data_IF_687181664337
#
_entry.id   IF_687181664337
#
_cell.length_a   1.000
_cell.length_b   1.000
_cell.length_c   1.000
_cell.angle_alpha   90.00
_cell.angle_beta   90.00
_cell.angle_gamma   90.00
#
_symmetry.space_group_name_H-M   'P 1'
#
loop_
_entity.id
_entity.type
_entity.pdbx_description
1 polymer ?
#
# COMPACT_ATOMS: atom_id res chain seq x y z
N UNK A 1 45.00 46.32 1.95
CA UNK A 1 45.62 45.11 1.63
C UNK A 1 45.45 43.86 2.26
N UNK A 2 43.74 43.44 1.81
CA UNK A 2 43.23 42.38 1.99
C UNK A 2 42.94 41.55 1.25
N UNK A 3 43.27 40.03 0.62
CA UNK A 3 43.07 39.90 0.05
C UNK A 3 41.30 38.61 -0.05
N UNK A 4 40.57 39.23 -1.11
CA UNK A 4 39.24 38.28 -0.33
C UNK A 4 39.43 36.41 -1.42
N UNK A 5 39.36 35.87 -0.80
CA UNK A 5 39.04 34.60 -1.19
C UNK A 5 37.46 34.39 -2.05
N UNK A 6 37.75 34.70 -3.22
CA UNK A 6 36.81 33.92 -4.26
C UNK A 6 37.10 32.81 -3.94
N UNK A 7 35.91 31.64 -3.55
CA UNK A 7 35.51 30.22 -3.69
C UNK A 7 34.52 30.52 -4.96
N UNK A 8 34.80 30.07 -5.96
CA UNK A 8 34.31 30.14 -7.11
C UNK A 8 33.48 28.56 -7.26
N UNK A 9 32.48 28.74 -6.94
CA UNK A 9 31.43 27.78 -7.62
C UNK A 9 31.34 27.35 -8.66
N UNK A 10 31.86 25.86 -8.77
CA UNK A 10 32.12 25.63 -10.12
C UNK A 10 30.69 25.12 -10.87
N UNK A 11 30.12 25.47 -11.90
CA UNK A 11 28.85 26.13 -12.37
C UNK A 11 28.51 24.08 -12.62
N UNK A 12 27.58 23.81 -12.30
CA UNK A 12 27.00 22.20 -12.59
C UNK A 12 27.25 22.27 -13.91
N UNK A 13 27.55 21.04 -14.59
CA UNK A 13 27.36 20.29 -15.87
C UNK A 13 26.81 20.41 -16.30
N UNK A 14 26.59 20.41 -18.02
CA UNK A 14 25.67 20.11 -18.94
C UNK A 14 25.00 19.07 -18.33
N UNK A 15 25.30 17.62 -17.94
CA UNK A 15 25.13 16.33 -17.73
C UNK A 15 24.48 16.36 -16.28
N UNK A 16 23.91 17.32 -15.35
CA UNK A 16 23.23 16.80 -14.52
C UNK A 16 21.73 16.22 -14.85
N UNK A 17 21.79 15.08 -14.68
CA UNK A 17 20.23 14.60 -15.31
C UNK A 17 19.25 15.61 -14.04
N UNK A 18 17.93 16.11 -15.31
CA UNK A 18 17.21 16.47 -14.79
C UNK A 18 16.41 15.56 -14.23
N UNK A 19 14.97 15.59 -13.58
CA UNK A 19 14.08 14.10 -13.40
C UNK A 19 13.80 13.66 -15.07
N UNK A 20 14.29 12.54 -14.68
CA UNK A 20 14.09 11.41 -16.09
C UNK A 20 12.66 11.71 -16.58
N UNK A 21 12.52 12.05 -17.58
CA UNK A 21 11.49 11.80 -18.62
C UNK A 21 11.26 10.38 -18.28
N UNK A 22 10.09 10.10 -17.75
CA UNK A 22 9.50 8.79 -17.55
C UNK A 22 8.99 8.41 -18.67
N UNK A 23 9.03 7.06 -18.92
CA UNK A 23 7.88 6.55 -20.35
C UNK A 23 6.81 5.64 -20.03
N UNK A 24 5.78 5.50 -21.05
CA UNK A 24 4.92 5.10 -20.24
C UNK A 24 5.00 3.25 -19.99
N UNK A 25 6.28 2.96 -20.81
CA UNK A 25 6.36 1.46 -20.57
C UNK A 25 7.12 1.63 -18.94
N UNK A 26 7.39 2.12 -18.93
CA UNK A 26 8.27 2.01 -17.70
C UNK A 26 7.84 2.55 -16.62
N UNK A 27 6.89 3.16 -16.60
CA UNK A 27 5.47 3.52 -15.64
C UNK A 27 4.61 2.01 -15.57
N UNK A 28 3.88 1.57 -16.35
CA UNK A 28 3.46 0.41 -15.92
C UNK A 28 4.17 -0.94 -15.93
N UNK A 29 5.54 -0.97 -16.07
CA UNK A 29 6.34 -2.01 -15.43
C UNK A 29 6.47 -1.60 -13.39
N UNK A 30 6.99 -0.50 -13.17
CA UNK A 30 6.64 0.35 -11.77
C UNK A 30 5.13 -0.42 -11.19
N UNK A 31 3.77 0.13 -12.01
CA UNK A 31 2.85 -0.19 -11.22
C UNK A 31 2.54 -2.05 -11.23
N UNK A 32 3.02 -2.39 -12.12
CA UNK A 32 3.24 -4.03 -12.14
C UNK A 32 3.92 -4.70 -10.85
N UNK A 33 5.10 -4.10 -10.56
CA UNK A 33 5.78 -4.80 -9.71
C UNK A 33 5.35 -3.94 -8.38
N UNK A 34 4.61 -3.33 -7.93
CA UNK A 34 3.86 -3.00 -6.93
C UNK A 34 2.59 -3.49 -7.03
N UNK A 35 2.03 -4.19 -7.77
CA UNK A 35 0.97 -4.98 -7.58
C UNK A 35 1.45 -6.25 -7.11
N UNK A 36 2.16 -6.83 -7.34
CA UNK A 36 2.75 -8.00 -7.39
C UNK A 36 3.62 -7.90 -5.46
N UNK A 37 3.80 -7.01 -5.05
CA UNK A 37 4.81 -6.67 -3.70
C UNK A 37 3.38 -6.40 -2.85
N UNK A 38 2.59 -6.18 -3.63
CA UNK A 38 0.40 -6.30 -2.77
C UNK A 38 0.68 -7.60 -2.48
N UNK A 39 0.70 -8.12 -3.20
CA UNK A 39 -0.05 -9.72 -3.15
C UNK A 39 1.40 -10.19 -2.51
N UNK A 40 2.07 -10.15 -2.41
CA UNK A 40 3.79 -11.04 -1.71
C UNK A 40 3.00 -10.58 -0.10
N UNK A 41 2.74 -9.17 0.35
CA UNK A 41 2.88 -8.66 1.26
C UNK A 41 1.01 -9.40 2.14
N UNK A 42 0.61 -9.42 1.06
CA UNK A 42 -0.94 -10.03 1.78
C UNK A 42 -0.76 -11.78 1.92
N UNK A 43 0.12 -12.30 1.27
CA UNK A 43 0.12 -13.64 1.15
C UNK A 43 1.09 -13.90 2.67
N UNK A 44 1.55 -13.08 3.14
CA UNK A 44 2.32 -13.47 4.25
C UNK A 44 1.45 -12.52 5.65
N UNK A 45 0.37 -12.16 5.07
CA UNK A 45 -0.97 -12.21 6.12
C UNK A 45 -0.77 -10.96 7.29
N UNK A 46 0.67 -10.25 7.29
CA UNK A 46 0.85 -9.50 8.57
C UNK A 46 0.48 -8.03 8.68
N UNK A 47 -1.03 -7.99 9.29
CA UNK A 47 -1.68 -6.89 9.66
C UNK A 47 -0.77 -4.95 9.67
N UNK A 48 0.39 -4.94 9.84
CA UNK A 48 1.12 -4.00 10.11
C UNK A 48 1.67 -3.45 8.70
N UNK A 49 2.32 -4.86 7.92
CA UNK A 49 2.52 -4.33 6.83
C UNK A 49 1.42 -4.05 5.60
N UNK A 50 0.20 -4.58 5.79
CA UNK A 50 -1.16 -4.33 5.26
C UNK A 50 -1.16 -2.91 5.45
N UNK A 51 -1.02 -2.06 6.63
CA UNK A 51 -1.65 -0.98 7.21
C UNK A 51 -0.65 0.13 6.00
N UNK A 52 1.03 -0.42 6.02
CA UNK A 52 1.76 0.41 5.71
C UNK A 52 1.78 0.58 3.93
N UNK A 53 1.36 -0.60 3.85
CA UNK A 53 1.28 -1.06 1.69
C UNK A 53 -0.03 0.34 1.51
N UNK A 54 -1.12 0.20 2.63
CA UNK A 54 -2.33 1.21 2.16
C UNK A 54 -2.28 2.80 2.21
N UNK A 55 -1.17 3.39 3.04
CA UNK A 55 -0.70 4.59 2.82
C UNK A 55 0.39 4.85 1.78
N UNK A 56 1.24 3.99 1.78
CA UNK A 56 2.03 3.88 0.25
C UNK A 56 0.83 4.28 -0.78
N UNK A 57 -0.05 3.29 -0.82
CA UNK A 57 -1.03 3.29 -2.24
C UNK A 57 -1.72 5.00 -2.39
N UNK A 58 -2.24 5.25 -1.47
CA UNK A 58 -2.93 6.53 -0.92
C UNK A 58 -1.96 8.00 -1.55
N UNK A 59 -0.77 7.85 -1.36
CA UNK A 59 0.62 8.43 -1.54
C UNK A 59 0.73 8.49 -3.45
N UNK A 60 0.13 7.66 -3.76
CA UNK A 60 0.76 8.06 -5.36
C UNK A 60 0.13 8.68 -6.08
N UNK A 61 1.42 9.32 -6.95
CA UNK A 61 1.02 10.35 -7.68
C UNK A 61 1.44 10.06 -8.84
N UNK A 62 0.67 9.91 -10.11
CA UNK A 62 0.67 10.13 -11.51
C UNK A 62 1.25 10.93 -12.33
N UNK A 63 2.79 9.73 -12.86
CA UNK A 63 3.65 10.57 -13.36
C UNK A 63 3.18 12.14 -14.45
N UNK A 64 3.96 12.97 -14.38
CA UNK A 64 3.63 13.82 -15.42
C UNK A 64 4.57 14.05 -16.81
N UNK A 65 4.07 14.85 -17.59
CA UNK A 65 4.80 14.79 -18.96
C UNK A 65 5.04 13.44 -19.83
N UNK A 66 4.44 12.36 -19.73
CA UNK A 66 4.35 11.43 -20.42
C UNK A 66 4.03 11.47 -21.74
N UNK A 67 3.33 12.15 -22.02
CA UNK A 67 2.59 12.56 -23.48
C UNK A 67 1.39 11.78 -23.51
N UNK A 68 0.64 11.65 -24.47
CA UNK A 68 -0.37 10.75 -24.90
C UNK A 68 0.21 9.24 -24.31
N UNK A 69 -0.94 8.31 -24.11
CA UNK A 69 -0.75 6.84 -23.97
C UNK A 69 -0.83 6.29 -24.77
N UNK A 70 0.14 5.27 -25.48
CA UNK A 70 0.37 4.74 -26.46
C UNK A 70 -0.63 3.40 -26.86
N UNK A 71 -1.30 3.23 -27.84
CA UNK A 71 -2.41 2.72 -28.59
C UNK A 71 -2.07 0.66 -27.95
N UNK A 72 -0.59 0.22 -28.32
CA UNK A 72 0.22 -0.89 -28.01
C UNK A 72 -0.16 -1.04 -26.32
N UNK A 73 -0.07 -0.27 -25.87
CA UNK A 73 0.34 -0.51 -24.17
C UNK A 73 -0.84 -0.97 -23.85
N UNK A 74 -2.15 -0.26 -24.63
CA UNK A 74 -3.72 -0.46 -24.04
C UNK A 74 -4.33 -1.46 -23.44
N UNK A 75 -3.96 -2.90 -24.13
CA UNK A 75 -4.40 -4.03 -23.65
C UNK A 75 -3.62 -4.66 -21.92
N UNK A 76 -1.77 -4.20 -22.38
CA UNK A 76 -1.43 -4.01 -21.07
C UNK A 76 -1.61 -3.58 -19.88
N UNK A 77 -2.11 -2.23 -19.93
CA UNK A 77 -2.68 -1.43 -18.85
C UNK A 77 -4.13 -1.93 -18.48
N UNK A 78 -4.69 -2.31 -19.61
CA UNK A 78 -6.21 -2.48 -19.11
C UNK A 78 -5.84 -4.13 -18.00
N UNK A 79 -5.33 -5.09 -18.71
CA UNK A 79 -4.77 -6.13 -17.62
C UNK A 79 -4.77 -5.92 -16.53
N UNK A 80 -3.61 -5.18 -16.47
CA UNK A 80 -2.92 -4.44 -15.31
C UNK A 80 -4.07 -3.96 -13.91
N UNK A 81 -5.04 -3.10 -14.74
CA UNK A 81 -6.27 -2.52 -13.84
C UNK A 81 -6.88 -3.34 -13.38
N UNK A 82 -7.19 -4.56 -14.57
CA UNK A 82 -8.44 -5.40 -13.80
C UNK A 82 -7.49 -6.54 -12.73
N UNK A 83 -5.95 -6.45 -12.84
CA UNK A 83 -5.51 -7.35 -11.23
C UNK A 83 -5.03 -6.53 -10.38
N UNK A 84 -5.36 -4.95 -10.57
CA UNK A 84 -5.09 -4.41 -9.26
C UNK A 84 -6.43 -4.08 -8.92
N UNK A 85 -7.71 -4.28 -9.07
CA UNK A 85 -9.09 -4.38 -9.27
C UNK A 85 -9.30 -5.84 -8.10
N UNK A 86 -8.57 -6.44 -8.57
CA UNK A 86 -8.77 -7.80 -7.84
C UNK A 86 -7.90 -8.36 -6.58
N UNK A 87 -7.10 -7.16 -6.64
CA UNK A 87 -5.65 -7.11 -5.35
C UNK A 87 -6.54 -6.65 -4.26
N UNK A 88 -7.11 -5.55 -4.59
CA UNK A 88 -7.74 -4.83 -3.46
C UNK A 88 -9.34 -4.92 -3.26
N UNK A 89 -9.70 -6.09 -4.11
CA UNK A 89 -10.89 -6.64 -3.61
C UNK A 89 -10.25 -7.99 -2.37
N UNK A 90 -9.38 -8.79 -3.13
CA UNK A 90 -8.80 -9.37 -1.85
C UNK A 90 -8.68 -9.03 -0.73
N UNK A 91 -7.84 -7.91 -0.61
CA UNK A 91 -7.64 -6.54 0.53
C UNK A 91 -8.66 -6.43 1.75
N UNK A 92 -9.79 -5.98 0.55
CA UNK A 92 -10.78 -5.23 1.47
C UNK A 92 -11.22 -6.47 2.20
N UNK A 93 -11.59 -7.78 2.13
CA UNK A 93 -12.07 -9.47 2.61
C UNK A 93 -11.03 -9.51 3.74
N UNK A 94 -9.75 -9.43 3.09
CA UNK A 94 -8.76 -9.90 4.21
C UNK A 94 -9.03 -8.81 5.88
N UNK A 95 -8.77 -7.78 5.54
CA UNK A 95 -9.14 -6.00 6.73
C UNK A 95 -10.49 -6.52 7.20
N UNK A 96 -11.40 -6.95 6.57
CA UNK A 96 -12.90 -7.03 7.17
C UNK A 96 -12.64 -8.75 8.40
N UNK A 97 -11.95 -9.51 7.86
CA UNK A 97 -11.61 -11.07 8.07
C UNK A 97 -11.24 -10.92 9.69
N UNK A 98 -10.12 -9.71 9.45
CA UNK A 98 -9.41 -9.82 10.46
C UNK A 98 -9.71 -8.95 11.57
N UNK A 99 -10.85 -8.35 11.29
CA UNK A 99 -11.20 -7.17 12.13
C UNK A 99 -12.73 -8.01 12.73
N UNK A 100 -13.38 -8.95 12.21
CA UNK A 100 -14.42 -10.14 12.93
C UNK A 100 -13.52 -10.46 13.85
N UNK A 101 -12.63 -11.32 13.50
CA UNK A 101 -11.47 -12.24 13.98
C UNK A 101 -11.16 -11.60 15.84
N UNK A 102 -10.89 -10.56 15.73
CA UNK A 102 -10.09 -9.21 16.69
C UNK A 102 -11.48 -9.38 17.57
N UNK A 103 -12.68 -8.67 17.13
CA UNK A 103 -14.31 -9.00 17.88
C UNK A 103 -14.61 -10.39 18.65
N UNK A 104 -13.83 -11.29 17.83
CA UNK A 104 -14.78 -12.44 18.96
C UNK A 104 -13.76 -12.89 19.61
N UNK A 105 -12.34 -12.29 19.33
CA UNK A 105 -11.35 -12.69 20.72
C UNK A 105 -11.53 -11.52 21.97
N UNK A 106 -12.07 -10.64 20.94
CA UNK A 106 -11.92 -9.60 22.61
C UNK A 106 -13.52 -9.83 23.49
N UNK A 107 -14.57 -10.75 22.67
CA UNK A 107 -15.45 -10.63 23.43
C UNK A 107 -15.67 -12.03 24.22
N UNK A 108 -14.54 -12.79 23.93
CA UNK A 108 -13.98 -14.21 24.28
C UNK A 108 -13.37 -13.59 26.06
N UNK A 109 -12.41 -12.86 25.84
CA UNK A 109 -11.64 -11.95 26.68
C UNK A 109 -12.01 -11.52 28.32
N UNK A 110 -13.55 -10.98 27.34
CA UNK A 110 -14.57 -10.32 28.53
C UNK A 110 -15.69 -11.43 28.76
N UNK A 111 -15.80 -12.29 28.39
CA UNK A 111 -17.16 -13.26 28.90
C UNK A 111 -16.33 -13.97 30.11
N UNK A 112 -17.22 -13.85 31.37
CA UNK A 112 -17.20 -13.98 32.85
C UNK A 112 -17.13 -16.04 32.83
N UNK A 113 -15.40 -15.96 33.67
CA UNK A 113 -14.78 -17.66 33.39
C UNK A 113 -15.83 -18.28 33.90
N UNK A 114 -16.75 -18.26 34.48
CA UNK A 114 -17.78 -19.59 35.00
C UNK A 114 -19.22 -19.06 34.98
N UNK A 115 -20.15 -20.11 34.34
CA UNK A 115 -21.40 -20.24 35.28
C UNK A 115 -21.61 -20.36 36.07
N UNK A 116 -21.58 -19.03 37.36
CA UNK A 116 -22.25 -19.99 38.60
C UNK A 116 -23.40 -20.19 38.78
N UNK A 117 -23.28 -21.34 39.71
CA UNK A 117 -24.89 -22.35 39.41
C UNK A 117 -25.73 -21.24 40.42
N UNK A 118 -26.78 -21.07 39.69
CA UNK A 118 -27.48 -20.28 40.37
C UNK A 118 -28.84 -21.23 40.86
N UNK A 119 -28.85 -21.87 41.95
CA UNK A 119 -29.44 -22.76 43.37
C UNK A 119 -30.70 -21.97 43.25
N UNK A 120 -32.15 -21.38 42.60
CA UNK A 120 -33.07 -21.43 43.09
C UNK A 120 -33.99 -22.39 44.29
N UNK A 121 -33.84 -21.89 45.57
CA UNK A 121 -34.77 -22.38 46.55
C UNK A 121 -36.26 -21.82 45.93
N UNK A 122 -37.12 -22.59 46.31
CA UNK A 122 -38.37 -22.64 45.89
C UNK A 122 -39.02 -23.33 47.02
N UNK A 123 -38.75 -23.22 48.76
CA UNK A 123 -39.32 -23.39 49.75
C UNK A 123 -40.64 -22.85 49.85
N UNK A 124 -41.65 -23.95 50.29
CA UNK A 124 -43.29 -23.37 50.03
C UNK A 124 -43.53 -23.00 51.65
#
# INVERSE_FOLDING_TARGET
MTAERRTGGTPPGPDSPGPAESSWPVVLDALEGDVHEAEEVFARNRAEEIATWGRRSTDWVPPSGLGPFPDELRERAARLLQHQLAVAEELVERITQSQKQRDVAARMSYAPTRPVASFFDRGL
#
